data_IF_234348014335
#
_entry.id   IF_234348014335
#
_cell.length_a   1.000
_cell.length_b   1.000
_cell.length_c   1.000
_cell.angle_alpha   90.00
_cell.angle_beta   90.00
_cell.angle_gamma   90.00
#
_symmetry.space_group_name_H-M   'P 1'
#
loop_
_entity.id
_entity.type
_entity.pdbx_description
1 polymer ?
#
# COMPACT_ATOMS: atom_id res chain seq x y z
N UNK A 1 -11.50 -1.86 -20.15
CA UNK A 1 -10.83 -0.96 -19.57
C UNK A 1 -10.07 -1.40 -18.55
N UNK A 2 -8.50 -1.51 -18.65
CA UNK A 2 -7.90 -2.32 -17.57
C UNK A 2 -7.60 -0.98 -16.06
N UNK A 3 -8.40 -1.91 -15.30
CA UNK A 3 -8.04 -0.98 -13.69
C UNK A 3 -7.39 -0.11 -13.40
N UNK A 4 -5.80 -0.42 -14.31
CA UNK A 4 -4.39 0.17 -13.57
C UNK A 4 -4.05 1.33 -14.87
N UNK A 5 -5.11 1.33 -15.58
CA UNK A 5 -4.78 2.19 -16.31
C UNK A 5 -4.21 3.87 -15.58
N UNK A 6 -2.61 4.43 -15.95
CA UNK A 6 -2.40 5.47 -14.27
C UNK A 6 -3.33 7.21 -14.83
N UNK A 7 -3.59 7.13 -16.24
CA UNK A 7 -3.92 8.31 -16.27
C UNK A 7 -5.97 8.00 -15.64
N UNK A 8 -6.18 7.30 -15.58
CA UNK A 8 -7.84 6.71 -15.12
C UNK A 8 -7.45 6.90 -13.33
N UNK A 9 -6.90 5.87 -12.84
CA UNK A 9 -6.10 6.31 -11.43
C UNK A 9 -5.98 7.53 -10.75
N UNK A 10 -5.07 8.17 -11.49
CA UNK A 10 -4.92 10.23 -10.87
C UNK A 10 -6.22 10.62 -11.65
N UNK A 11 -6.88 10.39 -11.98
CA UNK A 11 -7.93 11.52 -12.42
C UNK A 11 -8.86 11.14 -11.18
N UNK A 12 -8.84 9.66 -10.67
CA UNK A 12 -10.09 9.89 -9.63
C UNK A 12 -9.23 9.73 -8.03
N UNK A 13 -7.70 10.08 -8.15
CA UNK A 13 -7.46 10.56 -6.79
C UNK A 13 -7.13 11.77 -6.95
N UNK A 14 -7.06 12.86 -7.80
CA UNK A 14 -7.42 14.71 -7.82
C UNK A 14 -8.70 14.44 -7.48
N UNK A 15 -9.98 13.83 -8.06
CA UNK A 15 -11.30 13.83 -7.94
C UNK A 15 -11.50 13.96 -6.47
N UNK A 16 -10.75 13.28 -5.69
CA UNK A 16 -11.11 12.58 -4.15
C UNK A 16 -10.28 13.72 -3.46
N UNK A 17 -9.36 14.45 -3.73
CA UNK A 17 -8.16 15.09 -2.75
C UNK A 17 -8.90 16.22 -3.31
N UNK A 18 -9.98 16.67 -3.82
CA UNK A 18 -10.82 17.94 -4.26
C UNK A 18 -11.84 18.03 -2.89
N UNK A 19 -12.41 16.61 -2.34
CA UNK A 19 -13.53 16.51 -1.72
C UNK A 19 -13.13 16.38 -0.62
N UNK A 20 -11.77 15.79 0.05
CA UNK A 20 -11.56 15.03 1.22
C UNK A 20 -10.45 15.33 1.81
N UNK A 21 -10.66 15.56 3.15
CA UNK A 21 -9.33 16.07 3.87
C UNK A 21 -8.40 15.22 3.61
N UNK A 22 -8.28 14.00 3.60
CA UNK A 22 -7.36 12.54 3.23
C UNK A 22 -7.81 11.50 2.37
N UNK A 23 -6.68 11.39 1.78
CA UNK A 23 -6.70 10.71 0.45
C UNK A 23 -6.02 9.44 0.42
N UNK A 24 -6.34 8.10 1.05
CA UNK A 24 -5.70 6.86 1.07
C UNK A 24 -6.21 5.73 -0.01
N UNK A 25 -5.04 5.41 -0.44
CA UNK A 25 -5.76 4.40 -2.48
C UNK A 25 -5.20 3.22 -1.85
N UNK A 26 -5.92 2.17 -2.09
CA UNK A 26 -5.91 0.54 -2.29
C UNK A 26 -5.58 0.29 -3.36
N UNK A 27 -4.26 -0.70 -3.63
CA UNK A 27 -4.06 -0.83 -5.10
C UNK A 27 -3.43 -2.75 -5.67
N UNK A 28 -4.44 -3.25 -6.22
CA UNK A 28 -3.34 -4.51 -6.26
C UNK A 28 -2.64 -4.69 -7.71
N UNK A 29 -1.29 -4.57 -7.61
CA UNK A 29 -0.59 -4.39 -8.27
C UNK A 29 0.52 -5.32 -8.31
N UNK A 30 1.95 -5.23 -9.15
CA UNK A 30 2.94 -5.97 -9.00
C UNK A 30 2.96 -7.17 -9.25
N UNK A 31 4.08 -8.17 -9.12
CA UNK A 31 4.25 -9.67 -9.88
C UNK A 31 3.70 -10.07 -8.54
N UNK A 32 3.38 -11.42 -8.56
CA UNK A 32 3.27 -12.63 -7.58
C UNK A 32 4.65 -13.28 -7.06
N UNK A 33 4.60 -13.05 -5.80
CA UNK A 33 6.03 -13.15 -5.09
C UNK A 33 6.78 -12.45 -5.37
N UNK A 34 6.83 -11.69 -5.79
CA UNK A 34 8.30 -10.86 -6.18
C UNK A 34 8.19 -10.04 -4.54
N UNK A 35 10.13 -9.77 -4.36
CA UNK A 35 10.60 -8.93 -3.47
C UNK A 35 10.36 -7.76 -2.86
N UNK A 36 9.84 -7.14 -4.54
CA UNK A 36 9.75 -5.79 -4.44
C UNK A 36 8.95 -5.64 -5.73
N UNK A 37 8.64 -3.86 -5.17
CA UNK A 37 7.96 -2.95 -6.60
C UNK A 37 8.27 -3.50 -8.06
N UNK A 38 7.85 -3.44 -9.31
CA UNK A 38 8.88 -3.23 -10.36
C UNK A 38 8.65 -1.88 -10.75
N UNK A 39 9.33 -1.51 -11.69
CA UNK A 39 9.63 0.39 -12.02
C UNK A 39 8.00 0.52 -12.47
N UNK A 40 7.35 -0.18 -12.67
CA UNK A 40 6.10 0.47 -12.95
C UNK A 40 5.15 0.54 -12.36
N UNK A 41 5.35 -0.30 -11.37
CA UNK A 41 4.31 0.12 -9.87
C UNK A 41 4.93 1.03 -9.24
N UNK A 42 6.72 1.16 -9.05
CA UNK A 42 7.04 2.22 -8.16
C UNK A 42 6.78 3.88 -8.87
N UNK A 43 6.44 3.68 -10.83
CA UNK A 43 5.73 5.02 -11.23
C UNK A 43 5.05 5.18 -11.04
N UNK A 44 3.55 4.16 -11.04
CA UNK A 44 2.34 4.32 -10.70
C UNK A 44 2.28 4.71 -9.43
N UNK A 45 2.76 4.09 -8.30
CA UNK A 45 2.70 4.55 -6.67
C UNK A 45 3.20 6.15 -6.50
N UNK A 46 4.23 6.64 -7.02
CA UNK A 46 4.35 8.24 -7.75
C UNK A 46 3.73 8.66 -7.89
N UNK A 47 2.88 8.47 -9.48
CA UNK A 47 2.07 9.16 -9.80
C UNK A 47 0.79 9.66 -8.71
N UNK A 48 0.42 8.32 -8.34
CA UNK A 48 -0.73 8.25 -7.18
C UNK A 48 -0.55 9.62 -6.20
N UNK A 49 0.92 9.79 -5.53
CA UNK A 49 1.11 10.95 -4.87
C UNK A 49 1.17 12.49 -5.39
N UNK A 50 1.74 12.27 -6.48
CA UNK A 50 1.60 13.42 -7.01
C UNK A 50 0.23 13.85 -7.44
N UNK A 51 -0.75 12.80 -7.24
CA UNK A 51 -2.22 13.30 -8.10
C UNK A 51 -3.25 13.69 -6.82
N UNK A 52 -2.65 13.35 -5.68
CA UNK A 52 -3.63 14.12 -4.04
C UNK A 52 -3.17 13.07 -3.20
N UNK A 53 -2.77 11.32 -3.39
CA UNK A 53 -2.74 11.04 -2.45
C UNK A 53 -2.04 10.94 -1.47
N UNK A 54 -2.23 11.39 -0.15
CA UNK A 54 -1.46 10.84 0.95
C UNK A 54 -1.27 9.53 1.57
N UNK A 55 -1.61 8.37 1.21
CA UNK A 55 -0.94 7.30 1.12
C UNK A 55 -1.25 6.07 0.08
N UNK A 56 -0.38 5.11 0.10
CA UNK A 56 -0.75 4.27 -1.00
C UNK A 56 -0.54 2.84 -0.29
N UNK A 57 -1.76 1.63 -0.38
CA UNK A 57 -1.50 0.37 0.06
C UNK A 57 -1.48 -0.45 -1.05
N UNK A 58 -0.90 -1.13 -1.52
CA UNK A 58 -0.26 -2.29 -2.38
C UNK A 58 -0.45 -3.23 -1.58
N UNK A 59 -1.32 -4.47 -2.82
CA UNK A 59 -1.47 -5.91 -2.29
C UNK A 59 -1.72 -6.54 -3.76
N UNK A 60 -1.57 -7.42 -3.38
CA UNK A 60 -1.14 -8.99 -4.46
C UNK A 60 -0.06 -9.59 -4.82
N UNK A 61 1.31 -9.47 -4.02
CA UNK A 61 2.41 -10.04 -4.51
C UNK A 61 2.51 -11.52 -3.57
N UNK A 62 1.80 -11.58 -2.52
CA UNK A 62 1.28 -12.63 -1.12
C UNK A 62 2.62 -12.74 -0.23
N UNK A 63 3.47 -11.70 -0.60
CA UNK A 63 4.45 -11.27 0.35
C UNK A 63 4.92 -10.31 0.75
N UNK A 64 5.56 -10.01 2.09
CA UNK A 64 5.76 -8.87 2.56
C UNK A 64 7.06 -8.09 1.69
N UNK A 65 6.44 -6.85 1.26
CA UNK A 65 7.38 -5.88 0.36
C UNK A 65 7.81 -4.79 1.18
N UNK A 66 9.12 -3.54 0.93
CA UNK A 66 9.43 -2.63 1.79
C UNK A 66 8.40 -1.31 2.10
N UNK A 67 8.39 -1.10 2.85
CA UNK A 67 7.66 0.63 2.38
C UNK A 67 8.58 1.64 2.07
N UNK A 68 8.00 2.35 1.40
CA UNK A 68 8.77 4.02 0.76
C UNK A 68 7.67 5.11 1.22
N UNK A 69 8.69 5.90 0.82
CA UNK A 69 8.10 7.43 1.54
C UNK A 69 8.74 8.03 0.26
N UNK A 70 7.53 9.03 0.01
CA UNK A 70 7.82 10.13 -1.36
C UNK A 70 7.07 11.43 -1.05
N UNK A 71 7.94 12.28 -1.07
CA UNK A 71 7.24 13.35 -0.82
C UNK A 71 6.60 13.49 0.28
N UNK A 72 6.87 12.64 1.33
CA UNK A 72 7.21 12.91 3.19
C UNK A 72 5.70 11.88 2.74
N UNK A 73 4.95 11.10 1.72
CA UNK A 73 3.75 10.37 2.22
C UNK A 73 4.17 8.69 2.27
N UNK A 74 3.52 8.34 2.90
CA UNK A 74 4.33 6.52 2.61
C UNK A 74 3.48 5.66 1.68
N UNK A 75 3.98 5.01 1.44
CA UNK A 75 3.91 3.81 0.09
C UNK A 75 4.03 2.44 0.77
N UNK A 76 3.18 1.57 1.02
CA UNK A 76 3.20 -0.12 0.91
C UNK A 76 3.41 -0.55 -0.09
N UNK A 77 4.33 -1.41 -0.48
CA UNK A 77 4.13 -1.74 -1.93
C UNK A 77 3.02 -3.36 -1.64
N UNK A 78 3.73 -3.91 -0.26
CA UNK A 78 3.09 -5.13 -0.32
C UNK A 78 2.88 -5.72 1.15
N UNK A 79 1.77 -5.70 1.86
CA UNK A 79 1.69 -6.32 2.96
C UNK A 79 1.53 -7.98 3.39
N UNK A 80 1.76 -8.97 2.12
CA UNK A 80 1.79 -10.31 2.39
C UNK A 80 -0.11 -10.50 2.75
N UNK A 81 -0.46 -11.45 3.51
CA UNK A 81 -1.24 -12.38 3.86
C UNK A 81 -2.36 -11.89 4.58
N UNK A 82 -1.62 -11.37 6.07
CA UNK A 82 -2.48 -11.54 7.06
C UNK A 82 -3.27 -12.28 7.63
N UNK A 83 -4.13 -13.21 6.70
CA UNK A 83 -5.06 -14.57 7.24
C UNK A 83 -4.59 -15.61 5.82
N UNK A 84 -3.95 -16.43 6.31
CA UNK A 84 -3.83 -17.26 4.80
C UNK A 84 -3.71 -18.79 5.29
N UNK A 85 -3.71 -19.53 4.72
CA UNK A 85 -3.32 -21.41 3.98
C UNK A 85 -2.00 -21.22 4.37
N UNK A 86 -1.32 -21.40 5.84
CA UNK A 86 0.19 -21.85 6.15
C UNK A 86 1.38 -21.99 4.71
N UNK A 87 1.32 -21.18 3.51
CA UNK A 87 2.47 -21.55 3.06
C UNK A 87 3.47 -20.03 3.15
N UNK A 88 2.99 -19.13 2.98
CA UNK A 88 3.95 -17.93 3.19
C UNK A 88 3.41 -16.87 4.70
N UNK A 89 3.98 -17.12 5.47
CA UNK A 89 3.32 -16.89 7.59
C UNK A 89 3.87 -15.39 7.02
N UNK A 90 4.82 -14.15 6.46
CA UNK A 90 5.22 -13.41 7.06
C UNK A 90 4.26 -12.29 6.16
N UNK A 91 3.61 -11.41 6.96
CA UNK A 91 2.63 -10.39 6.53
C UNK A 91 3.33 -8.91 7.15
N UNK A 92 2.47 -8.28 7.47
CA UNK A 92 2.64 -6.68 7.75
C UNK A 92 0.88 -6.07 8.00
N UNK A 93 1.19 -5.00 9.27
CA UNK A 93 -0.13 -4.27 9.40
C UNK A 93 0.23 -3.00 9.02
N UNK A 94 -0.33 -2.47 7.93
CA UNK A 94 0.40 -1.10 7.84
C UNK A 94 -0.44 0.16 8.76
N UNK A 95 0.42 0.69 9.77
CA UNK A 95 0.08 1.69 10.71
C UNK A 95 -0.10 3.08 9.90
N UNK A 96 -1.40 3.83 9.46
CA UNK A 96 -1.17 5.34 8.97
C UNK A 96 -1.54 6.09 10.58
N UNK A 97 -0.95 7.11 10.72
CA UNK A 97 -1.15 7.94 11.69
C UNK A 97 -1.03 9.21 11.04
N UNK A 98 -2.27 9.61 10.93
CA UNK A 98 -2.64 11.42 10.24
C UNK A 98 -2.57 12.54 11.90
N UNK A 99 -1.77 13.31 12.14
CA UNK A 99 -1.55 14.51 12.83
C UNK A 99 -2.82 15.73 12.62
N UNK A 100 -3.13 16.48 13.83
CA UNK A 100 -4.00 17.64 13.74
C UNK A 100 -3.53 18.66 12.31
N UNK A 101 -2.08 18.57 12.28
CA UNK A 101 -1.59 19.62 11.02
C UNK A 101 -1.76 19.17 9.26
N UNK A 102 -2.23 17.71 9.18
CA UNK A 102 -2.60 17.52 8.30
C UNK A 102 -0.79 16.22 7.44
N UNK A 103 0.08 16.19 8.77
CA UNK A 103 0.89 15.18 8.85
C UNK A 103 0.63 13.84 8.09
N UNK A 104 0.95 12.99 7.35
CA UNK A 104 0.67 11.71 7.00
C UNK A 104 1.89 11.07 7.83
N UNK A 105 1.87 9.96 8.17
CA UNK A 105 3.06 8.98 8.85
C UNK A 105 2.35 7.60 9.04
N UNK A 106 3.72 6.46 8.24
CA UNK A 106 3.42 4.94 8.22
C UNK A 106 4.63 4.32 8.90
N UNK A 107 3.75 3.47 9.03
CA UNK A 107 4.96 2.56 9.99
C UNK A 107 4.68 0.59 9.17
N UNK A 108 5.02 0.52 8.82
CA UNK A 108 4.84 -1.62 8.82
C UNK A 108 4.84 -2.04 10.27
N UNK A 109 3.98 -2.69 10.60
CA UNK A 109 4.03 -3.39 11.74
C UNK A 109 3.68 -4.76 11.29
N UNK A 110 5.26 -5.37 11.56
CA UNK A 110 5.53 -7.06 11.66
C UNK A 110 4.27 -7.76 12.20
N UNK A 111 3.74 -8.96 10.92
CA UNK A 111 2.77 -10.12 11.63
C UNK A 111 3.01 -11.20 11.14
N UNK A 112 3.26 -12.41 11.92
CA UNK A 112 3.36 -13.97 11.60
C UNK A 112 2.05 -14.55 11.61
N UNK A 113 1.73 -15.27 10.99
CA UNK A 113 0.69 -16.38 10.24
C UNK A 113 0.91 -17.28 10.97
N UNK A 114 0.60 -18.21 12.18
CA UNK A 114 0.84 -19.39 12.47
C UNK A 114 -0.17 -19.93 12.53
N UNK A 115 -0.50 -21.01 12.64
CA UNK A 115 -1.00 -22.24 13.14
C UNK A 115 -2.46 -21.60 12.90
N UNK A 116 -3.17 -22.30 11.81
CA UNK A 116 -5.06 -22.52 11.75
C UNK A 116 -5.00 -20.73 11.17
N UNK A 117 -4.13 -20.20 10.58
CA UNK A 117 -3.86 -19.19 9.72
C UNK A 117 -4.15 -18.15 10.43
N UNK A 118 -4.05 -17.54 11.86
CA UNK A 118 -4.19 -16.62 12.65
C UNK A 118 -3.15 -16.00 12.71
N UNK A 119 -3.36 -14.37 12.60
CA UNK A 119 -1.85 -13.76 12.29
C UNK A 119 -1.87 -13.11 13.88
N UNK A 120 -0.73 -13.14 14.19
CA UNK A 120 -0.01 -12.13 15.53
C UNK A 120 1.06 -11.27 14.84
N UNK A 121 0.21 -10.28 15.76
CA UNK A 121 1.64 -8.66 15.29
C UNK A 121 2.88 -9.54 16.05
N UNK A 122 4.30 -8.83 15.47
CA UNK A 122 5.33 -8.73 16.16
C UNK A 122 5.69 -7.55 17.39
#
# INVERSE_FOLDING_TARGET
MASDDPAVVTAAIAAADEIADIVIVTIHWGIELAPGPTSADAALGRAMIEAGADAVLGHHPHVVQPMSTYLDRPIFWSLGNFVWHNRISRSAVAEIVVDPDGTVTGRLIPATIVARGRPVLG
#
